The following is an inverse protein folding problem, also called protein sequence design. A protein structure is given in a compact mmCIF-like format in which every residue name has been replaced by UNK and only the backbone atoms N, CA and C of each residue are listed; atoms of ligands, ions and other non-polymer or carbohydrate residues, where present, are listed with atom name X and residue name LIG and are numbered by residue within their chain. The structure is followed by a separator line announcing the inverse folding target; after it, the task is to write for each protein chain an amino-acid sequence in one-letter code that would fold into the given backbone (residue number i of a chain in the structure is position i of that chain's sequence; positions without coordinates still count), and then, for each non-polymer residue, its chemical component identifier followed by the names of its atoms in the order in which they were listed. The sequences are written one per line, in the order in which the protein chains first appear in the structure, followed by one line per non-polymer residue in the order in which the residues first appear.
data_IF_008481568459
#
_entry.id   IF_008481568459
#
_cell.length_a   1.000
_cell.length_b   1.000
_cell.length_c   1.000
_cell.angle_alpha   90.00
_cell.angle_beta   90.00
_cell.angle_gamma   90.00
#
_symmetry.space_group_name_H-M   'P 1'
#
loop_
_entity.id
_entity.type
_entity.pdbx_description
1 polymer ?
#
# COMPACT_ATOMS: atom_id res chain seq x y z
N UNK A 1 -2.00 36.82 -8.17
CA UNK A 1 -1.12 36.36 -7.89
C UNK A 1 -0.69 35.69 -6.89
N UNK A 2 -1.04 34.21 -6.46
CA UNK A 2 -0.56 33.77 -5.21
C UNK A 2 0.60 33.18 -5.36
N UNK A 3 1.45 33.52 -4.85
CA UNK A 3 2.91 32.70 -4.81
C UNK A 3 2.91 31.79 -3.67
N UNK A 4 3.03 30.77 -3.90
CA UNK A 4 3.69 29.28 -3.42
C UNK A 4 4.66 29.53 -3.16
N UNK A 5 5.20 29.94 -2.08
CA UNK A 5 6.17 29.78 -1.41
C UNK A 5 6.35 28.42 -0.76
N UNK A 6 6.64 27.47 -1.96
CA UNK A 6 7.31 25.79 -1.60
C UNK A 6 8.32 26.22 -0.78
N UNK A 7 8.60 26.38 0.39
CA UNK A 7 9.83 25.51 1.14
C UNK A 7 10.06 24.76 1.16
N UNK A 8 11.12 24.35 0.02
CA UNK A 8 11.82 23.35 -0.43
C UNK A 8 12.37 22.49 0.50
N UNK A 9 12.05 21.11 1.13
CA UNK A 9 12.49 20.07 2.11
C UNK A 9 12.26 20.30 3.73
N UNK A 10 10.91 20.63 3.82
CA UNK A 10 10.11 20.14 5.28
C UNK A 10 10.54 18.55 5.30
N UNK A 11 10.48 17.85 4.37
CA UNK A 11 10.35 16.39 4.54
C UNK A 11 10.77 15.65 5.26
N UNK A 12 12.55 15.89 5.47
CA UNK A 12 13.25 15.15 6.59
C UNK A 12 12.62 15.22 7.91
N UNK A 13 12.31 16.20 8.54
CA UNK A 13 12.10 16.78 10.20
C UNK A 13 10.88 16.19 10.32
N UNK A 14 9.90 16.00 9.60
CA UNK A 14 8.35 15.54 9.60
C UNK A 14 8.28 14.01 9.41
N UNK A 15 9.41 13.61 8.87
CA UNK A 15 9.36 12.00 8.76
C UNK A 15 9.76 11.09 9.62
N UNK A 16 11.02 12.00 11.05
CA UNK A 16 11.41 12.08 12.46
C UNK A 16 10.46 12.24 13.29
N UNK A 17 9.15 12.17 13.33
CA UNK A 17 8.49 12.54 14.02
C UNK A 17 8.04 11.07 14.33
N UNK A 18 7.85 11.54 16.18
CA UNK A 18 7.27 10.16 16.14
C UNK A 18 6.01 10.34 16.47
N UNK A 19 5.37 10.93 16.29
CA UNK A 19 3.78 11.89 17.02
C UNK A 19 2.97 12.39 15.64
N UNK A 20 1.96 11.89 15.53
CA UNK A 20 0.74 12.01 14.79
C UNK A 20 0.57 13.63 15.00
N UNK A 21 0.29 14.49 13.57
CA UNK A 21 -0.47 15.81 13.70
C UNK A 21 -0.45 16.02 12.14
N UNK A 22 -2.02 16.61 11.73
CA UNK A 22 -2.72 16.62 10.26
C UNK A 22 -1.79 17.53 9.84
N UNK A 23 -1.55 18.74 10.26
CA UNK A 23 -0.40 19.64 9.91
C UNK A 23 0.79 19.24 9.20
N UNK A 24 1.37 18.50 9.87
CA UNK A 24 2.25 18.27 8.94
C UNK A 24 2.50 16.69 8.36
N UNK A 25 1.20 15.96 7.79
CA UNK A 25 0.97 14.92 7.19
C UNK A 25 1.21 15.54 5.66
N UNK A 26 1.56 14.13 4.91
CA UNK A 26 1.56 14.07 3.67
C UNK A 26 0.74 15.17 2.83
N UNK A 27 1.35 16.48 2.20
CA UNK A 27 0.06 17.39 1.60
C UNK A 27 -0.26 16.94 0.28
N UNK A 28 0.27 15.17 -0.27
CA UNK A 28 -0.34 14.94 -1.13
C UNK A 28 -1.73 14.13 -0.99
N UNK A 29 -1.75 13.62 0.32
CA UNK A 29 -3.12 12.68 0.73
C UNK A 29 -3.39 13.12 1.31
N UNK A 30 -3.39 14.69 2.20
CA UNK A 30 -4.41 15.94 2.28
C UNK A 30 -5.37 16.55 1.09
N UNK A 31 -4.77 16.18 0.06
CA UNK A 31 -5.14 16.81 -1.25
C UNK A 31 -6.78 15.67 -1.64
N UNK A 32 -6.10 14.49 -1.85
CA UNK A 32 -6.85 13.70 -2.35
C UNK A 32 -8.24 13.19 -1.18
N UNK A 33 -8.10 13.46 0.09
CA UNK A 33 -9.47 13.59 0.98
C UNK A 33 -10.24 14.62 1.40
N UNK A 34 -9.45 15.67 0.66
CA UNK A 34 -9.71 16.85 0.78
C UNK A 34 -10.99 17.03 -0.61
N UNK A 35 -10.68 16.61 -1.68
CA UNK A 35 -11.29 16.06 -3.55
C UNK A 35 -12.62 15.23 -2.69
N UNK A 36 -12.30 14.30 -2.12
CA UNK A 36 -13.15 12.68 -2.12
C UNK A 36 -12.85 12.37 -0.39
N UNK A 37 -13.53 12.67 0.73
CA UNK A 37 -13.43 12.19 1.79
C UNK A 37 -13.49 10.37 1.83
N UNK A 38 -14.05 9.94 0.65
CA UNK A 38 -14.20 8.25 0.45
C UNK A 38 -13.16 7.64 -0.15
N UNK A 39 -11.73 8.49 -0.42
CA UNK A 39 -11.36 7.89 -1.49
C UNK A 39 -10.55 6.85 -0.61
N UNK A 40 -10.38 7.08 -0.25
CA UNK A 40 -8.94 5.95 0.48
C UNK A 40 -10.48 3.92 0.71
N UNK A 41 -11.56 4.35 1.24
CA UNK A 41 -12.76 3.29 1.06
C UNK A 41 -12.95 3.09 -0.23
N UNK A 42 -12.93 3.63 -1.25
CA UNK A 42 -13.17 3.59 -2.46
C UNK A 42 -12.25 2.96 -3.38
N UNK A 43 -11.31 3.10 -2.81
CA UNK A 43 -10.01 2.38 -3.33
C UNK A 43 -10.42 0.79 -2.92
N UNK A 44 -10.28 0.83 -1.49
CA UNK A 44 -10.27 -0.55 -1.18
C UNK A 44 -11.28 -1.28 -1.53
N UNK A 45 -12.19 -1.15 -1.79
CA UNK A 45 -13.40 -1.83 -1.45
C UNK A 45 -13.88 -1.35 -2.94
N UNK A 46 -12.98 -0.81 -4.16
CA UNK A 46 -13.58 -1.21 -5.68
C UNK A 46 -14.83 -0.34 -5.87
N UNK A 47 -14.92 0.99 -5.11
CA UNK A 47 -16.42 0.95 -5.59
C UNK A 47 -16.36 2.47 -6.08
N UNK A 48 -17.25 3.25 -6.47
CA UNK A 48 -17.16 4.86 -7.91
C UNK A 48 -16.29 4.61 -8.47
N UNK A 49 -16.17 5.68 -8.86
CA UNK A 49 -14.89 5.59 -9.94
C UNK A 49 -13.79 5.28 -9.79
N UNK A 50 -13.75 4.52 -8.51
CA UNK A 50 -12.40 4.13 -8.99
C UNK A 50 -12.35 2.08 -9.59
N UNK A 51 -13.72 1.22 -9.20
CA UNK A 51 -14.16 0.61 -10.76
C UNK A 51 -13.74 1.17 -11.74
N UNK A 52 -14.28 2.28 -12.38
CA UNK A 52 -13.60 2.41 -13.58
C UNK A 52 -11.89 2.93 -13.85
N UNK A 53 -11.50 2.97 -12.96
CA UNK A 53 -9.95 3.33 -13.23
C UNK A 53 -9.14 1.88 -12.49
N UNK A 54 -10.00 0.88 -12.18
CA UNK A 54 -9.36 -0.36 -12.25
C UNK A 54 -9.48 -1.21 -13.49
N UNK A 55 -10.16 -1.45 -13.90
CA UNK A 55 -10.95 -0.94 -15.62
C UNK A 55 -9.93 -0.43 -16.75
N UNK A 56 -9.40 0.57 -16.53
CA UNK A 56 -8.14 1.22 -17.08
C UNK A 56 -6.95 0.44 -16.70
N UNK A 57 -6.62 0.13 -15.47
CA UNK A 57 -5.17 -0.48 -15.18
C UNK A 57 -5.24 -1.68 -15.35
N UNK A 58 -6.26 -3.26 -15.23
CA UNK A 58 -6.51 -4.11 -15.80
C UNK A 58 -6.27 -4.02 -17.08
N UNK A 59 -6.56 -3.02 -17.95
CA UNK A 59 -5.90 -3.41 -19.79
C UNK A 59 -4.35 -3.02 -19.85
N UNK A 60 -4.03 -2.16 -18.25
CA UNK A 60 -2.57 -2.14 -18.96
C UNK A 60 -1.88 -3.41 -18.19
N UNK A 61 -2.32 -3.50 -17.29
CA UNK A 61 -1.60 -5.18 -16.79
C UNK A 61 -1.95 -6.54 -17.54
N UNK A 62 -3.25 -6.92 -18.23
CA UNK A 62 -3.40 -7.48 -18.84
C UNK A 62 -1.92 -7.51 -20.23
N UNK A 63 -1.68 -6.42 -20.75
CA UNK A 63 -1.08 -5.67 -21.61
C UNK A 63 0.41 -6.12 -21.38
N UNK A 64 0.89 -5.73 -20.02
CA UNK A 64 2.14 -5.96 -19.52
C UNK A 64 2.43 -7.53 -19.43
N UNK A 65 1.36 -8.52 -18.92
CA UNK A 65 1.63 -9.71 -18.80
C UNK A 65 1.44 -10.89 -20.03
N UNK A 66 0.76 -10.12 -20.91
CA UNK A 66 0.94 -11.14 -22.27
C UNK A 66 2.43 -10.70 -22.90
N UNK A 67 3.29 -9.69 -22.70
CA UNK A 67 4.58 -9.59 -23.10
C UNK A 67 5.40 -10.13 -22.08
N UNK A 68 5.34 -11.26 -21.16
CA UNK A 68 6.35 -11.31 -20.02
C UNK A 68 6.32 -12.94 -20.74
N UNK A 69 7.39 -13.45 -21.03
CA UNK A 69 7.33 -15.00 -21.52
C UNK A 69 6.91 -15.69 -20.03
N UNK A 70 5.91 -16.90 -20.77
CA UNK A 70 5.08 -18.09 -19.55
C UNK A 70 6.20 -18.49 -18.47
N UNK A 71 7.41 -19.02 -18.97
CA UNK A 71 8.35 -19.49 -18.01
C UNK A 71 9.32 -18.27 -17.01
N UNK A 72 8.69 -16.73 -17.32
CA UNK A 72 9.47 -15.91 -16.03
C UNK A 72 8.05 -15.87 -15.23
N UNK A 73 8.76 -16.43 -13.80
CA UNK A 73 7.72 -16.00 -12.74
C UNK A 73 7.47 -14.59 -12.49
N UNK A 74 6.27 -14.11 -12.22
CA UNK A 74 5.88 -12.61 -11.90
C UNK A 74 5.48 -12.55 -10.65
N UNK A 75 5.37 -11.53 -9.69
CA UNK A 75 5.33 -11.68 -8.23
C UNK A 75 4.58 -9.90 -8.54
N UNK A 76 3.22 -10.23 -8.10
CA UNK A 76 2.19 -8.92 -7.82
C UNK A 76 2.46 -8.80 -6.09
N UNK A 77 3.17 -7.80 -5.39
CA UNK A 77 2.89 -7.45 -4.42
C UNK A 77 1.68 -6.41 -4.44
N UNK A 78 1.11 -6.73 -3.26
CA UNK A 78 -0.39 -5.66 -3.03
C UNK A 78 0.20 -5.28 -1.44
N UNK A 79 1.09 -4.34 -1.68
CA UNK A 79 1.35 -3.15 -0.26
C UNK A 79 0.46 -2.48 0.34
N UNK A 80 -0.65 -2.99 1.54
CA UNK A 80 -1.70 -2.67 2.25
C UNK A 80 -1.56 -0.79 2.15
N UNK A 81 -2.87 -0.54 2.73
CA UNK A 81 -2.62 1.02 2.90
C UNK A 81 -2.33 1.00 4.34
N UNK A 82 -2.06 2.09 4.87
CA UNK A 82 -2.06 1.87 7.10
C UNK A 82 -3.06 2.24 7.28
N UNK A 83 -4.28 2.20 7.15
CA UNK A 83 -5.33 2.24 7.64
C UNK A 83 -6.31 0.59 7.96
N UNK A 84 -5.49 -0.30 6.65
CA UNK A 84 -5.95 -1.65 7.10
C UNK A 84 -5.15 -2.01 8.06
N UNK A 85 -4.02 -1.80 8.12
CA UNK A 85 -3.13 -2.51 8.98
C UNK A 85 -2.92 -2.23 10.35
N UNK A 86 -3.85 -1.25 10.88
CA UNK A 86 -4.62 -1.28 12.62
C UNK A 86 -5.56 0.19 12.76
N UNK A 87 -5.67 0.38 13.96
CA UNK A 87 -6.79 1.17 14.11
C UNK A 87 -6.11 2.77 14.57
N UNK A 88 -4.76 2.35 14.86
CA UNK A 88 -3.42 3.32 14.95
C UNK A 88 -3.62 4.67 13.83
N UNK A 89 -3.69 4.14 12.30
CA UNK A 89 -3.55 4.58 11.41
C UNK A 89 -5.03 4.70 11.14
N UNK A 90 -5.87 3.83 10.88
CA UNK A 90 -7.28 3.83 10.66
C UNK A 90 -7.96 5.62 11.36
N UNK A 91 -7.93 5.62 12.58
CA UNK A 91 -8.05 6.70 13.21
C UNK A 91 -7.39 8.18 12.87
N UNK A 92 -6.07 7.85 12.77
CA UNK A 92 -5.32 9.21 11.87
C UNK A 92 -5.66 9.65 10.69
N UNK A 93 -6.34 8.49 9.73
CA UNK A 93 -6.94 9.03 8.78
C UNK A 93 -8.25 9.54 8.62
N UNK A 94 -8.91 9.44 9.97
CA UNK A 94 -10.50 9.77 10.11
C UNK A 94 -9.96 11.46 10.09
N UNK A 95 -8.88 11.73 11.41
CA UNK A 95 -8.51 12.97 12.13
C UNK A 95 -8.41 13.90 10.55
N UNK A 96 -7.27 13.41 9.16
CA UNK A 96 -7.28 13.92 8.36
C UNK A 96 -8.28 14.18 7.28
N UNK A 97 -9.89 13.75 7.28
CA UNK A 97 -11.27 13.85 7.14
C UNK A 97 -11.41 12.23 6.34
N UNK A 98 -11.11 11.31 6.22
CA UNK A 98 -11.61 10.18 5.80
C UNK A 98 -12.47 9.77 5.93
N UNK A 99 -13.67 9.04 5.40
CA UNK A 99 -14.78 8.67 5.59
C UNK A 99 -14.41 7.41 5.37
N UNK A 100 -14.80 6.13 6.28
CA UNK A 100 -14.90 4.81 5.64
C UNK A 100 -16.39 4.12 6.15
N UNK A 101 -16.81 3.20 5.76
CA UNK A 101 -18.09 2.65 5.31
C UNK A 101 -17.72 1.55 6.45
N UNK A 102 -16.69 0.77 6.62
CA UNK A 102 -16.61 -0.36 7.70
C UNK A 102 -15.12 -0.59 7.84
N UNK A 103 -14.99 -0.31 8.86
CA UNK A 103 -13.09 -0.81 9.33
C UNK A 103 -12.82 -2.12 8.98
N UNK A 104 -13.72 -3.19 9.49
CA UNK A 104 -13.59 -4.33 9.12
C UNK A 104 -13.32 -4.81 7.82
N UNK A 105 -14.16 -4.25 6.74
CA UNK A 105 -14.24 -4.23 5.27
C UNK A 105 -13.00 -3.98 4.58
N UNK A 106 -12.27 -2.65 4.96
CA UNK A 106 -10.99 -2.41 4.36
C UNK A 106 -9.76 -3.08 5.43
N UNK A 107 -10.05 -3.89 7.02
CA UNK A 107 -8.60 -4.21 7.54
C UNK A 107 -9.15 -5.92 7.12
N UNK A 108 -9.87 -6.57 6.07
CA UNK A 108 -9.64 -8.20 6.17
C UNK A 108 -8.63 -8.54 5.13
N UNK A 109 -7.85 -9.42 5.32
CA UNK A 109 -7.50 -9.84 4.20
C UNK A 109 -7.97 -9.93 3.00
N UNK A 110 -9.26 -10.82 2.54
CA UNK A 110 -9.81 -10.51 1.20
C UNK A 110 -10.64 -9.45 0.79
N UNK A 111 -9.92 -7.95 0.91
CA UNK A 111 -10.76 -7.19 0.86
C UNK A 111 -10.73 -6.89 -0.65
N UNK A 112 -11.89 -6.37 -1.28
CA UNK A 112 -12.43 -5.99 -2.20
C UNK A 112 -11.62 -5.96 -3.75
N UNK A 113 -11.03 -4.76 -3.48
CA UNK A 113 -9.78 -4.87 -4.71
C UNK A 113 -8.97 -5.79 -5.23
N UNK A 114 -8.19 -6.55 -3.97
CA UNK A 114 -7.46 -7.62 -4.18
C UNK A 114 -7.91 -9.06 -4.51
N UNK A 115 -9.40 -9.06 -4.08
CA UNK A 115 -10.03 -10.11 -4.23
C UNK A 115 -10.21 -10.19 -5.79
N UNK A 116 -10.46 -9.17 -6.44
CA UNK A 116 -11.18 -8.82 -7.65
C UNK A 116 -9.89 -8.94 -8.85
N UNK A 117 -8.91 -8.04 -8.38
CA UNK A 117 -7.38 -8.18 -9.02
C UNK A 117 -6.54 -9.88 -9.09
N UNK A 118 -7.13 -10.18 -8.14
CA UNK A 118 -6.23 -12.16 -7.94
C UNK A 118 -7.56 -12.72 -8.71
N UNK A 119 -8.88 -12.48 -8.96
CA UNK A 119 -9.63 -13.05 -9.93
C UNK A 119 -9.13 -13.29 -11.20
N UNK A 120 -9.15 -11.63 -11.65
CA UNK A 120 -9.36 -10.98 -12.89
C UNK A 120 -7.84 -11.43 -13.53
N UNK A 121 -6.65 -11.63 -13.00
CA UNK A 121 -5.54 -12.17 -13.58
C UNK A 121 -5.20 -13.16 -13.35
N UNK A 122 -6.33 -14.02 -12.88
CA UNK A 122 -5.97 -15.47 -12.05
C UNK A 122 -5.99 -16.74 -13.68
N UNK A 123 -6.10 -16.06 -14.93
CA UNK A 123 -5.80 -16.77 -16.16
C UNK A 123 -3.91 -17.02 -16.49
N UNK A 124 -3.37 -15.69 -15.97
CA UNK A 124 -1.72 -15.74 -15.81
C UNK A 124 -1.37 -16.94 -14.99
N UNK A 125 -0.44 -18.21 -15.37
CA UNK A 125 -0.49 -19.27 -14.51
C UNK A 125 1.33 -19.04 -14.04
N UNK A 126 2.15 -18.17 -14.00
CA UNK A 126 3.12 -17.29 -14.19
C UNK A 126 3.04 -16.48 -13.16
N UNK A 127 1.95 -16.16 -13.04
CA UNK A 127 1.53 -14.74 -12.03
C UNK A 127 1.33 -15.53 -10.60
N UNK A 128 2.16 -14.76 -9.73
CA UNK A 128 1.78 -15.09 -7.80
C UNK A 128 1.48 -13.54 -7.36
N UNK A 129 0.36 -13.71 -6.60
CA UNK A 129 -0.18 -11.99 -6.17
C UNK A 129 -0.08 -12.41 -4.66
N UNK A 130 1.07 -11.42 -4.14
CA UNK A 130 1.59 -11.78 -2.56
C UNK A 130 0.29 -10.30 -2.09
N UNK A 131 0.35 -10.99 -0.59
CA UNK A 131 -0.53 -10.16 0.34
C UNK A 131 -0.07 -9.64 1.53
N UNK A 132 1.14 -9.16 2.25
CA UNK A 132 1.67 -8.84 3.19
C UNK A 132 0.40 -8.21 4.55
N UNK A 133 -0.79 -8.05 4.03
CA UNK A 133 -1.99 -7.21 4.69
C UNK A 133 -1.36 -7.89 6.80
N UNK A 134 -2.09 -9.30 6.23
CA UNK A 134 -2.43 -10.39 7.84
C UNK A 134 -0.71 -9.94 8.61
N UNK A 135 0.60 -9.98 7.81
CA UNK A 135 1.74 -10.10 8.45
C UNK A 135 2.62 -8.65 8.83
N UNK A 136 1.65 -7.45 8.39
CA UNK A 136 1.85 -6.11 8.57
C UNK A 136 0.75 -6.17 9.90
N UNK A 137 -0.30 -7.17 9.80
CA UNK A 137 -0.87 -6.11 11.28
C UNK A 137 -0.75 -7.44 12.18
N UNK A 138 0.15 -8.35 12.04
CA UNK A 138 0.83 -8.96 13.06
C UNK A 138 2.40 -8.59 13.49
N UNK A 139 3.12 -7.47 12.81
CA UNK A 139 4.08 -7.02 13.32
C UNK A 139 4.06 -5.35 13.60
N UNK A 140 2.94 -4.80 13.29
CA UNK A 140 2.71 -3.63 13.47
C UNK A 140 2.52 -3.79 15.03
N UNK A 141 3.08 -2.83 16.01
CA UNK A 141 2.57 -2.40 17.56
C UNK A 141 2.68 -0.96 17.80
N UNK A 142 2.50 -0.40 18.51
CA UNK A 142 2.84 0.90 19.24
C UNK A 142 4.42 1.08 19.32
N UNK A 143 5.36 0.03 19.53
CA UNK A 143 6.51 0.24 20.21
C UNK A 143 7.28 -0.02 18.72
N UNK A 144 6.72 -0.24 17.52
CA UNK A 144 6.97 -1.18 15.96
C UNK A 144 6.03 -0.72 14.81
N UNK A 145 5.53 0.64 14.65
CA UNK A 145 5.44 1.24 13.66
C UNK A 145 5.84 1.41 12.49
N UNK A 146 5.53 0.57 11.42
CA UNK A 146 5.37 -0.18 9.93
C UNK A 146 5.43 1.38 9.09
N UNK A 147 5.06 2.14 9.14
CA UNK A 147 4.91 2.95 8.55
C UNK A 147 5.49 4.86 8.62
N UNK A 148 5.90 5.61 8.47
CA UNK A 148 5.55 6.94 9.14
C UNK A 148 4.28 7.45 9.55
N UNK A 149 4.59 8.37 10.76
CA UNK A 149 3.17 9.02 11.63
C UNK A 149 2.43 9.57 10.35
N UNK A 150 3.68 10.69 9.60
CA UNK A 150 2.88 11.77 8.82
C UNK A 150 3.01 11.52 7.66
N UNK A 151 3.68 10.49 7.22
CA UNK A 151 3.80 10.08 5.68
C UNK A 151 2.96 8.71 4.82
N UNK A 152 2.40 8.35 4.21
CA UNK A 152 1.93 6.93 4.03
C UNK A 152 2.46 6.40 3.24
N UNK A 153 4.24 6.11 3.50
CA UNK A 153 4.97 5.23 3.16
C UNK A 153 5.22 4.48 4.22
N UNK A 154 5.30 3.05 3.99
CA UNK A 154 6.39 2.55 4.89
C UNK A 154 7.81 2.56 5.56
N UNK A 155 8.27 2.55 6.37
CA UNK A 155 9.38 3.60 6.86
C UNK A 155 10.45 2.16 7.27
N UNK A 156 11.37 2.31 7.72
CA UNK A 156 12.75 1.46 8.04
C UNK A 156 12.61 0.03 8.19
N UNK A 157 11.42 -0.15 9.48
CA UNK A 157 10.86 -1.20 9.77
C UNK A 157 10.15 -1.80 9.14
N UNK A 158 8.93 -1.07 8.64
CA UNK A 158 7.67 -1.38 7.36
C UNK A 158 8.82 -2.43 6.51
N UNK A 159 9.79 -1.25 5.57
CA UNK A 159 10.81 -2.41 4.71
C UNK A 159 11.45 -3.76 5.55
N UNK A 160 11.80 -3.21 6.43
CA UNK A 160 12.63 -4.71 6.96
C UNK A 160 11.72 -5.77 7.13
N UNK A 161 10.33 -5.47 7.79
CA UNK A 161 9.03 -6.61 7.63
C UNK A 161 8.56 -7.28 6.30
N UNK A 162 8.60 -6.07 5.13
CA UNK A 162 8.25 -6.46 4.15
C UNK A 162 9.22 -7.24 3.74
N UNK A 163 10.48 -7.37 3.59
CA UNK A 163 11.80 -8.38 3.60
C UNK A 163 12.07 -9.54 3.94
N UNK A 164 11.71 -9.48 5.33
CA UNK A 164 11.28 -10.92 5.65
C UNK A 164 9.95 -11.26 5.01
N UNK A 165 9.21 -10.92 4.82
CA UNK A 165 7.80 -11.70 4.02
C UNK A 165 8.44 -12.05 2.90
N UNK A 166 8.79 -11.57 1.96
CA UNK A 166 9.42 -11.39 0.69
C UNK A 166 9.83 -12.71 0.58
N UNK A 167 11.28 -12.67 1.30
CA UNK A 167 11.87 -14.63 1.45
C UNK A 167 11.41 -15.39 1.94
N UNK A 168 10.16 -15.56 2.48
CA UNK A 168 9.13 -16.91 2.58
C UNK A 168 8.94 -16.71 1.31
N UNK A 169 8.76 -15.93 -0.21
CA UNK A 169 8.10 -16.85 -1.27
C UNK A 169 8.86 -16.20 -2.71
N UNK A 170 9.69 -15.71 -2.46
CA UNK A 170 10.73 -15.22 -3.53
C UNK A 170 12.13 -16.33 -3.24
N UNK A 171 12.00 -17.17 -3.91
CA UNK A 171 13.44 -18.08 -3.75
C UNK A 171 14.67 -16.96 -4.44
N UNK A 172 15.97 -16.75 -3.33
CA UNK A 172 16.59 -15.94 -3.41
C UNK A 172 17.78 -16.84 -3.86
N UNK A 173 18.37 -16.50 -5.04
CA UNK A 173 19.70 -17.23 -5.72
C UNK A 173 20.59 -17.43 -4.70
N UNK A 174 20.79 -18.36 -3.63
CA UNK A 174 22.32 -18.40 -2.70
C UNK A 174 22.95 -18.46 -3.96
N UNK A 175 24.02 -17.48 -4.01
CA UNK A 175 25.23 -17.99 -4.85
C UNK A 175 26.31 -19.16 -4.09
N UNK A 176 25.90 -19.69 -4.16
CA UNK A 176 27.01 -21.31 -4.04
C UNK A 176 28.13 -21.20 -4.81
N UNK A 177 28.83 -20.17 -5.48
CA UNK A 177 29.82 -20.65 -6.51
C UNK A 177 31.27 -19.73 -6.46
N UNK A 178 31.71 -19.07 -5.02
CA UNK A 178 32.62 -18.13 -5.01
C UNK A 178 33.93 -19.30 -3.92
N UNK A 179 33.88 -20.50 -3.65
CA UNK A 179 35.19 -21.21 -3.40
C UNK A 179 35.10 -22.49 -3.86
N UNK A 180 35.86 -22.47 -5.01
CA UNK A 180 36.79 -23.62 -5.40
C UNK A 180 38.00 -22.85 -5.86
#
# INVERSE_FOLDING_TARGET
MAILNVEKDIRLPVLLMDEFTSDFYDIRTKRFLKSDTNYLDYTIRLEGDFKKRYGSWLVHMNAFLDAVPADVPVYILWIPHQAQVNDYYYENMKKLGAMFNSKTAIQQYDYPFFSEATKDLSGYRNVKHLNPLTFFQTKDSLNSRLYFVNDPHINYRGNLMLSTYLKGYIPLKTDTNHLN
#
